data_IF_047933806512
#
_entry.id   IF_047933806512
#
_cell.length_a   1.000
_cell.length_b   1.000
_cell.length_c   1.000
_cell.angle_alpha   90.00
_cell.angle_beta   90.00
_cell.angle_gamma   90.00
#
_symmetry.space_group_name_H-M   'P 1'
#
loop_
_entity.id
_entity.type
_entity.pdbx_description
1 polymer ?
#
# COMPACT_ATOMS: atom_id res chain seq x y z
N UNK A 1 12.82 1.50 16.34
CA UNK A 1 12.76 0.99 15.28
C UNK A 1 13.60 1.43 14.05
N UNK A 2 14.72 2.59 13.71
CA UNK A 2 15.56 2.27 12.86
C UNK A 2 16.62 1.21 13.76
N UNK A 3 16.84 0.90 14.60
CA UNK A 3 17.99 0.58 14.73
C UNK A 3 17.57 -1.21 14.76
N UNK A 4 16.38 -1.33 14.91
CA UNK A 4 15.25 -3.12 14.89
C UNK A 4 15.90 -3.18 13.25
N UNK A 5 15.08 -2.05 12.44
CA UNK A 5 15.33 -2.31 10.91
C UNK A 5 16.64 -2.50 10.26
N UNK A 6 17.82 -1.75 10.96
CA UNK A 6 19.08 -2.33 10.72
C UNK A 6 19.35 -3.50 11.02
N UNK A 7 19.21 -3.69 12.09
CA UNK A 7 19.28 -5.58 12.58
C UNK A 7 18.75 -6.58 11.69
N UNK A 8 17.58 -5.85 10.88
CA UNK A 8 17.25 -7.00 10.11
C UNK A 8 17.76 -6.87 8.47
N UNK A 9 18.11 -5.89 8.38
CA UNK A 9 18.93 -5.76 6.97
C UNK A 9 18.07 -5.05 6.34
N UNK A 10 16.39 -4.30 7.00
CA UNK A 10 15.37 -3.29 6.14
C UNK A 10 15.98 -2.27 5.95
N UNK A 11 16.46 -1.62 6.87
CA UNK A 11 17.20 -0.20 6.60
C UNK A 11 17.16 0.10 4.86
N UNK A 12 18.12 -0.35 4.28
CA UNK A 12 18.70 -0.09 3.10
C UNK A 12 17.24 -0.04 1.51
N UNK A 13 16.12 -0.66 2.35
CA UNK A 13 15.21 -0.41 1.22
C UNK A 13 14.02 0.34 2.09
N UNK A 14 14.21 1.26 2.80
CA UNK A 14 13.40 1.89 3.77
C UNK A 14 13.60 3.53 2.98
N UNK A 15 12.07 3.87 2.11
CA UNK A 15 12.24 5.27 1.39
C UNK A 15 13.12 6.34 2.46
N UNK A 16 12.92 7.68 1.69
CA UNK A 16 14.23 8.80 2.61
C UNK A 16 13.02 9.38 3.36
N UNK A 17 11.50 9.38 2.89
CA UNK A 17 10.58 9.99 3.70
C UNK A 17 10.62 9.05 5.08
N UNK A 18 10.41 7.54 5.11
CA UNK A 18 9.89 6.27 5.66
C UNK A 18 11.44 6.68 7.09
N UNK A 19 12.73 6.84 6.80
CA UNK A 19 13.80 7.16 7.17
C UNK A 19 13.91 8.85 8.24
N UNK A 20 13.30 9.33 7.33
CA UNK A 20 12.80 10.43 8.06
C UNK A 20 12.02 9.82 10.00
N UNK A 21 11.00 9.75 8.83
CA UNK A 21 9.97 8.86 10.39
C UNK A 21 9.96 8.14 11.18
N UNK A 22 11.25 7.26 10.69
CA UNK A 22 11.48 6.39 11.97
C UNK A 22 12.52 6.85 12.26
N UNK A 23 13.05 7.85 12.49
CA UNK A 23 14.31 8.98 13.23
C UNK A 23 13.39 9.57 14.02
N UNK A 24 12.58 10.01 13.81
CA UNK A 24 11.91 11.61 14.16
C UNK A 24 10.83 11.07 15.50
N UNK A 25 10.98 11.87 16.86
CA UNK A 25 10.09 11.23 17.71
C UNK A 25 8.63 11.61 17.79
N UNK A 26 8.40 12.68 16.99
CA UNK A 26 7.32 13.68 16.90
C UNK A 26 6.95 13.46 15.35
N UNK A 27 5.66 13.56 15.35
CA UNK A 27 5.62 13.64 13.75
C UNK A 27 3.97 14.66 13.82
N UNK A 28 3.36 15.35 13.12
CA UNK A 28 2.16 16.09 12.88
C UNK A 28 1.24 15.17 12.91
N UNK A 29 0.16 15.06 13.15
CA UNK A 29 -1.35 14.49 12.44
C UNK A 29 -1.29 14.19 11.06
N UNK A 30 -0.68 15.28 10.42
CA UNK A 30 -1.20 15.09 8.85
C UNK A 30 0.28 13.82 8.31
N UNK A 31 1.24 13.96 9.10
CA UNK A 31 2.13 13.12 9.01
C UNK A 31 1.55 11.60 8.90
N UNK A 32 0.96 11.70 9.93
CA UNK A 32 0.21 10.21 10.61
C UNK A 32 -1.06 10.01 9.34
N UNK A 33 -1.85 10.99 9.71
CA UNK A 33 -2.69 10.72 7.88
C UNK A 33 -2.15 10.45 7.21
N UNK A 34 -1.15 10.77 6.28
CA UNK A 34 -0.66 10.22 4.91
C UNK A 34 0.03 8.66 5.40
N UNK A 35 0.76 8.15 6.43
CA UNK A 35 0.98 7.09 6.41
C UNK A 35 0.44 6.47 6.60
N UNK A 36 -0.58 6.72 7.31
CA UNK A 36 -1.93 5.63 7.72
C UNK A 36 -2.91 5.25 6.11
N UNK A 37 -2.98 6.16 5.56
CA UNK A 37 -3.29 5.94 4.07
C UNK A 37 -1.97 4.70 3.42
N UNK A 38 -0.82 4.66 3.50
CA UNK A 38 0.13 3.76 3.00
C UNK A 38 -0.38 2.18 3.32
N UNK A 39 -1.07 2.27 4.25
CA UNK A 39 -1.62 0.61 5.11
C UNK A 39 -2.46 0.16 3.83
N UNK A 40 -3.74 0.99 2.68
CA UNK A 40 -4.07 0.56 1.99
C UNK A 40 -3.43 -0.42 0.92
N UNK A 41 -1.89 0.22 0.69
CA UNK A 41 -0.88 -0.39 -0.18
C UNK A 41 -0.64 -1.91 0.35
N UNK A 42 -0.33 -1.33 1.59
CA UNK A 42 0.90 -2.77 2.27
C UNK A 42 -0.57 -4.16 2.37
N UNK A 43 -1.95 -3.70 2.56
CA UNK A 43 -2.74 -4.35 2.79
C UNK A 43 -2.94 -5.18 1.41
N UNK A 44 -2.56 -4.72 0.57
CA UNK A 44 -2.80 -4.88 -1.04
C UNK A 44 -1.58 -5.78 -1.23
N UNK A 45 -0.49 -5.42 -1.43
CA UNK A 45 1.30 -6.41 -1.21
C UNK A 45 0.55 -7.36 -0.42
N UNK A 46 0.06 -7.32 0.62
CA UNK A 46 0.03 -8.42 1.38
C UNK A 46 -1.13 -9.96 1.08
N UNK A 47 -1.89 -9.23 0.15
CA UNK A 47 -2.89 -10.24 -0.48
C UNK A 47 -2.37 -10.50 -1.78
N UNK A 48 -1.88 -10.00 -2.58
CA UNK A 48 -0.58 -10.38 -3.67
C UNK A 48 -0.36 -11.51 -3.40
N UNK A 49 0.89 -11.47 -2.16
CA UNK A 49 1.61 -12.27 -1.49
C UNK A 49 1.29 -13.11 -0.70
N UNK A 50 -0.21 -13.59 -0.52
CA UNK A 50 -1.20 -14.18 0.10
C UNK A 50 -0.83 -14.26 1.61
N UNK A 51 -0.12 -12.98 2.13
CA UNK A 51 -0.31 -13.35 3.34
C UNK A 51 -2.11 -12.77 4.33
N UNK A 52 -2.99 -12.48 3.24
CA UNK A 52 -4.07 -12.53 3.97
C UNK A 52 -4.99 -13.09 2.05
N UNK A 53 -6.05 -13.38 2.64
CA UNK A 53 -6.81 -14.05 1.50
C UNK A 53 -8.07 -13.13 0.68
N UNK A 54 -8.76 -12.22 1.78
CA UNK A 54 -9.61 -11.10 1.59
C UNK A 54 -8.82 -9.82 0.78
N UNK A 55 -9.16 -9.46 -0.71
CA UNK A 55 -9.70 -8.44 -1.08
C UNK A 55 -10.10 -6.88 -0.65
N UNK A 56 -9.32 -5.75 -0.73
CA UNK A 56 -10.06 -5.08 0.56
C UNK A 56 -11.04 -4.50 -0.57
N UNK A 57 -12.10 -4.10 0.26
CA UNK A 57 -13.50 -3.51 -0.66
C UNK A 57 -12.83 -2.31 -1.39
N UNK A 58 -13.07 -1.66 -2.95
CA UNK A 58 -13.25 -1.00 -3.30
C UNK A 58 -13.93 0.44 -2.80
N UNK A 59 -15.38 -0.01 -2.16
CA UNK A 59 -16.03 1.11 -1.71
C UNK A 59 -15.72 1.77 -0.18
N UNK A 60 -14.73 1.23 0.56
CA UNK A 60 -14.41 1.89 1.48
C UNK A 60 -12.53 2.16 1.89
N UNK A 61 -12.19 2.16 2.47
CA UNK A 61 -11.37 2.09 3.60
C UNK A 61 -10.74 0.69 4.14
N UNK A 62 -9.92 0.27 4.52
CA UNK A 62 -9.60 -1.10 4.94
C UNK A 62 -10.28 -0.97 6.33
N UNK A 63 -11.25 -1.90 7.17
CA UNK A 63 -11.73 -1.89 8.17
C UNK A 63 -10.82 -2.61 9.66
N UNK A 64 -11.30 -2.68 10.85
CA UNK A 64 -10.89 -3.08 11.79
C UNK A 64 -10.44 -4.85 11.48
N UNK A 65 -11.25 -4.86 10.98
CA UNK A 65 -11.34 -6.81 10.78
C UNK A 65 -9.85 -7.03 9.49
N UNK A 66 -10.35 -6.59 8.73
CA UNK A 66 -9.17 -6.49 7.70
C UNK A 66 -7.72 -5.74 7.77
N UNK A 67 -7.55 -5.11 9.07
CA UNK A 67 -6.48 -4.73 10.17
C UNK A 67 -5.65 -5.83 10.69
N UNK A 68 -6.93 -6.47 11.30
CA UNK A 68 -7.14 -7.56 12.12
C UNK A 68 -6.09 -8.66 11.29
N UNK A 69 -6.29 -9.45 10.37
CA UNK A 69 -6.19 -10.36 9.49
C UNK A 69 -4.90 -9.91 9.05
N UNK A 70 -4.75 -8.94 8.63
CA UNK A 70 -3.12 -8.40 8.26
C UNK A 70 -2.19 -8.70 9.12
N UNK A 71 -2.08 -7.97 10.36
CA UNK A 71 -1.35 -8.43 11.87
C UNK A 71 -1.29 -9.71 12.39
N UNK A 72 -2.34 -10.63 11.96
CA UNK A 72 -2.30 -12.13 12.09
C UNK A 72 -1.50 -12.88 11.57
N UNK A 73 -0.98 -12.65 10.10
CA UNK A 73 -0.23 -12.72 8.88
C UNK A 73 0.76 -12.17 8.46
N UNK A 74 1.62 -11.21 9.59
CA UNK A 74 2.54 -10.96 9.39
C UNK A 74 3.43 -11.20 11.11
N UNK A 75 4.44 -11.00 10.99
CA UNK A 75 5.50 -11.21 12.20
C UNK A 75 5.17 -9.82 12.98
N UNK A 76 5.14 -10.41 14.62
CA UNK A 76 4.81 -9.20 15.78
C UNK A 76 6.22 -7.85 15.09
N UNK A 77 5.60 -6.76 15.98
CA UNK A 77 6.09 -5.90 15.66
C UNK A 77 7.79 -5.59 16.39
N UNK A 78 8.70 -5.60 15.85
CA UNK A 78 10.02 -5.98 16.05
C UNK A 78 10.08 -7.20 16.50
N UNK A 79 10.00 -8.12 16.07
CA UNK A 79 10.37 -9.24 16.00
C UNK A 79 11.39 -9.99 14.57
N UNK A 80 11.84 -11.27 14.58
CA UNK A 80 12.59 -11.49 13.23
C UNK A 80 11.72 -11.36 11.95
N UNK A 81 11.99 -11.17 10.81
CA UNK A 81 11.43 -10.96 10.00
C UNK A 81 11.47 -11.75 8.76
N UNK A 82 12.51 -13.38 9.15
CA UNK A 82 13.28 -14.19 8.07
C UNK A 82 11.40 -14.83 7.48
N UNK A 83 11.08 -15.05 8.26
CA UNK A 83 9.63 -15.95 8.48
C UNK A 83 8.51 -15.51 7.60
N UNK A 84 8.69 -14.38 7.21
CA UNK A 84 8.05 -13.74 5.30
C UNK A 84 8.93 -14.33 4.82
N UNK A 85 9.89 -14.40 4.44
CA UNK A 85 10.69 -15.05 3.37
C UNK A 85 10.94 -16.69 3.25
N UNK A 86 10.47 -17.52 4.04
CA UNK A 86 10.42 -18.53 4.50
C UNK A 86 9.74 -19.56 2.94
N UNK A 87 8.25 -19.31 2.86
CA UNK A 87 7.90 -19.67 1.79
C UNK A 87 6.50 -18.75 1.15
N UNK A 88 7.47 -17.61 -0.05
CA UNK A 88 6.26 -16.55 -0.57
C UNK A 88 5.42 -17.05 -1.14
N UNK A 89 4.22 -16.66 -1.47
CA UNK A 89 2.97 -17.33 -2.25
C UNK A 89 3.31 -16.09 -3.25
N UNK A 90 3.14 -16.09 -4.16
CA UNK A 90 2.87 -15.31 -4.75
C UNK A 90 0.69 -15.70 -5.54
N UNK A 91 0.01 -14.64 -5.41
CA UNK A 91 -1.42 -14.76 -5.96
C UNK A 91 -1.43 -14.60 -7.35
N UNK A 92 -2.31 -15.73 -8.01
CA UNK A 92 -2.40 -15.98 -9.53
C UNK A 92 -2.12 -14.69 -10.33
N UNK A 93 -1.61 -14.48 -11.46
CA UNK A 93 -1.40 -13.39 -12.28
C UNK A 93 -2.51 -12.14 -12.83
N UNK A 94 -3.06 -13.72 -13.28
CA UNK A 94 -4.71 -12.98 -13.40
C UNK A 94 -5.59 -12.02 -12.35
N UNK A 95 -5.72 -12.78 -11.16
CA UNK A 95 -6.24 -11.98 -9.90
C UNK A 95 -5.94 -10.12 -9.86
N UNK A 96 -4.50 -11.07 -9.84
CA UNK A 96 -3.50 -9.77 -9.49
C UNK A 96 -3.72 -8.00 -10.65
N UNK A 97 -3.95 -8.81 -12.03
CA UNK A 97 -4.41 -7.97 -13.27
C UNK A 97 -6.10 -7.20 -13.12
N UNK A 98 -6.40 -8.24 -12.84
CA UNK A 98 -7.94 -7.69 -12.93
C UNK A 98 -7.87 -6.82 -11.39
N UNK A 99 -7.63 -6.79 -10.18
CA UNK A 99 -7.75 -5.77 -9.52
C UNK A 99 -6.97 -4.30 -9.74
N UNK A 100 -5.85 -4.73 -10.53
CA UNK A 100 -4.85 -3.60 -11.24
C UNK A 100 -5.62 -2.83 -12.33
N UNK A 101 -6.64 -3.80 -13.29
CA UNK A 101 -7.31 -3.13 -14.35
C UNK A 101 -8.46 -2.23 -13.56
N UNK A 102 -9.24 -2.54 -12.53
CA UNK A 102 -10.28 -2.20 -11.97
C UNK A 102 -9.56 -0.59 -11.06
N UNK A 103 -8.83 -0.78 -10.51
CA UNK A 103 -8.19 0.28 -10.46
C UNK A 103 -7.50 1.37 -10.98
N UNK A 104 -6.81 0.68 -11.87
CA UNK A 104 -6.48 1.69 -13.09
C UNK A 104 -7.80 3.03 -14.00
N UNK A 105 -9.03 2.20 -13.86
CA UNK A 105 -10.16 2.42 -14.50
C UNK A 105 -10.97 3.22 -13.95
N UNK A 106 -10.78 3.09 -12.25
CA UNK A 106 -10.93 4.08 -11.13
C UNK A 106 -10.62 5.21 -10.93
N UNK A 107 -8.87 5.20 -11.07
CA UNK A 107 -8.53 6.72 -11.59
C UNK A 107 -8.10 7.47 -12.53
N UNK A 108 -8.90 6.84 -13.56
CA UNK A 108 -9.13 7.16 -15.30
C UNK A 108 -10.37 7.95 -15.00
N UNK A 109 -11.12 7.62 -14.08
CA UNK A 109 -12.31 7.78 -13.82
C UNK A 109 -12.47 9.10 -12.96
N UNK A 110 -11.36 9.37 -11.99
CA UNK A 110 -11.52 10.17 -11.26
C UNK A 110 -10.65 11.90 -11.86
N UNK A 111 -9.86 11.48 -12.42
CA UNK A 111 -9.23 12.18 -13.20
C UNK A 111 -10.16 12.54 -14.54
N UNK A 112 -11.11 11.95 -15.03
CA UNK A 112 -12.16 13.01 -15.72
C UNK A 112 -13.13 13.70 -14.56
N UNK A 113 -13.18 13.17 -13.71
CA UNK A 113 -14.54 14.05 -13.12
C UNK A 113 -13.80 14.92 -12.63
N UNK A 114 -12.73 14.86 -12.03
CA UNK A 114 -11.74 16.19 -11.87
C UNK A 114 -11.89 17.09 -12.94
N UNK A 115 -11.34 17.06 -13.93
CA UNK A 115 -10.96 17.24 -15.40
C UNK A 115 -12.25 18.54 -16.03
N UNK A 116 -13.30 17.69 -16.05
CA UNK A 116 -14.97 17.96 -16.06
C UNK A 116 -15.50 18.88 -14.97
N UNK A 117 -15.01 19.48 -14.01
CA UNK A 117 -15.61 19.75 -12.68
C UNK A 117 -17.24 19.34 -12.46
N UNK A 118 -17.29 17.85 -12.69
CA UNK A 118 -18.43 16.66 -12.43
C UNK A 118 -18.53 16.04 -10.74
N UNK A 119 -19.54 16.00 -10.44
CA UNK A 119 -19.91 14.75 -9.13
C UNK A 119 -19.43 13.87 -9.36
N UNK A 120 -18.94 12.86 -8.40
CA UNK A 120 -18.45 11.92 -8.26
C UNK A 120 -20.21 10.83 -7.94
N UNK A 121 -19.92 10.15 -9.00
CA UNK A 121 -21.36 9.42 -9.07
C UNK A 121 -20.78 7.56 -9.17
N UNK A 122 -19.31 7.58 -8.88
CA UNK A 122 -19.16 5.65 -8.48
C UNK A 122 -19.27 5.88 -6.98
N UNK A 123 -19.41 4.88 -6.59
CA UNK A 123 -19.27 4.50 -5.05
C UNK A 123 -17.76 3.90 -4.56
N UNK A 124 -16.76 3.81 -5.00
CA UNK A 124 -15.57 3.82 -5.15
C UNK A 124 -14.56 5.05 -4.14
N UNK A 125 -14.17 4.51 -3.10
CA UNK A 125 -13.07 5.26 -2.25
C UNK A 125 -12.06 5.76 -2.97
N UNK A 126 -11.97 6.98 -3.54
CA UNK A 126 -10.70 7.01 -3.88
C UNK A 126 -9.60 7.50 -3.39
N UNK A 127 -9.43 8.16 -2.37
CA UNK A 127 -7.75 7.80 -1.53
C UNK A 127 -7.66 6.42 -1.12
N UNK A 128 -8.16 5.23 -1.24
CA UNK A 128 -7.86 4.08 -1.24
C UNK A 128 -7.58 4.11 -1.94
N UNK A 129 -8.42 3.68 -3.00
CA UNK A 129 -8.41 2.95 -4.34
C UNK A 129 -6.77 3.79 -5.21
N UNK A 130 -6.59 4.90 -4.70
CA UNK A 130 -5.50 5.80 -5.43
C UNK A 130 -4.15 4.80 -4.63
N UNK A 131 -3.84 4.44 -3.38
CA UNK A 131 -2.65 4.08 -3.05
C UNK A 131 -2.58 2.38 -3.26
N UNK A 132 -3.74 2.10 -3.39
CA UNK A 132 -3.94 0.67 -3.93
C UNK A 132 -3.64 0.32 -5.25
N UNK A 133 -3.69 1.35 -6.16
CA UNK A 133 -3.19 1.37 -7.50
C UNK A 133 -1.52 1.61 -7.46
N UNK A 134 -1.04 2.45 -6.64
CA UNK A 134 -0.07 2.39 -6.93
C UNK A 134 0.82 1.03 -6.21
N UNK A 135 0.42 0.26 -5.54
CA UNK A 135 1.15 -0.97 -5.39
C UNK A 135 0.99 -1.37 -6.52
N UNK A 136 0.25 -1.57 -7.37
CA UNK A 136 -0.23 -2.78 -8.39
C UNK A 136 0.71 -2.33 -9.16
N UNK A 137 0.60 -0.86 -9.83
CA UNK A 137 1.52 -0.29 -10.59
C UNK A 137 3.13 -0.47 -10.45
N UNK A 138 3.53 -0.13 -9.01
CA UNK A 138 4.71 -0.15 -8.58
C UNK A 138 5.60 -2.01 -8.59
N UNK A 139 4.19 -2.90 -8.47
CA UNK A 139 4.87 -4.34 -8.65
C UNK A 139 4.21 -4.88 -10.53
N UNK A 140 3.28 -3.90 -11.25
CA UNK A 140 3.50 -4.62 -12.80
C UNK A 140 4.22 -4.07 -13.12
N UNK A 141 4.42 -2.78 -13.36
CA UNK A 141 5.32 -2.00 -13.62
C UNK A 141 7.14 -2.35 -13.75
N UNK A 142 7.90 -2.73 -14.72
CA UNK A 142 9.23 -3.29 -14.10
C UNK A 142 10.28 -1.89 -14.64
N UNK A 143 10.15 -1.10 -14.85
CA UNK A 143 9.97 0.08 -14.73
C UNK A 143 10.90 0.83 -13.55
N UNK A 144 11.75 0.97 -13.51
CA UNK A 144 12.91 1.41 -11.75
C UNK A 144 12.13 2.29 -11.01
N UNK A 145 10.94 2.40 -10.62
CA UNK A 145 10.45 3.65 -10.00
C UNK A 145 10.92 3.26 -8.53
N UNK A 146 11.75 3.85 -7.75
CA UNK A 146 11.91 3.83 -6.69
C UNK A 146 10.22 4.08 -5.31
N UNK A 147 9.81 3.37 -4.51
CA UNK A 147 8.51 3.38 -4.03
C UNK A 147 8.16 4.82 -3.62
N UNK A 148 9.36 5.26 -3.08
CA UNK A 148 8.58 7.32 -2.82
C UNK A 148 8.22 7.95 -4.13
N UNK A 149 8.83 7.54 -5.65
CA UNK A 149 8.99 8.12 -6.98
C UNK A 149 7.37 8.41 -6.97
N UNK A 150 6.60 7.04 -6.31
CA UNK A 150 5.10 6.90 -7.14
C UNK A 150 4.34 7.41 -6.11
N UNK A 151 4.84 7.91 -5.00
CA UNK A 151 3.94 8.50 -4.50
C UNK A 151 4.15 10.29 -4.24
N UNK A 152 5.08 10.82 -5.44
CA UNK A 152 5.32 12.06 -5.68
C UNK A 152 4.47 12.30 -6.76
N UNK A 153 4.09 11.56 -7.45
CA UNK A 153 3.36 12.17 -8.99
C UNK A 153 1.84 12.13 -8.84
N UNK A 154 1.31 12.21 -7.56
CA UNK A 154 -0.04 11.85 -7.21
C UNK A 154 -0.38 13.67 -7.07
N UNK A 155 0.54 15.15 -6.94
CA UNK A 155 0.30 15.96 -6.49
C UNK A 155 -0.29 16.59 -8.08
#
# INVERSE_FOLDING_TARGET
MADWLKTESVWQFAGETEKIFFREHHHTDEEKGKLSFRFEGAYLLAWTLKFVDVAPDPSSECDAELVGDFFAGIPPLLDDVSSIFENPKFRAISAIHDEYLFYKMAGLYFDHVKKEDKENTSNVHESAARERLLVLEWLLNEDDHDWDSLTDTAA
#
